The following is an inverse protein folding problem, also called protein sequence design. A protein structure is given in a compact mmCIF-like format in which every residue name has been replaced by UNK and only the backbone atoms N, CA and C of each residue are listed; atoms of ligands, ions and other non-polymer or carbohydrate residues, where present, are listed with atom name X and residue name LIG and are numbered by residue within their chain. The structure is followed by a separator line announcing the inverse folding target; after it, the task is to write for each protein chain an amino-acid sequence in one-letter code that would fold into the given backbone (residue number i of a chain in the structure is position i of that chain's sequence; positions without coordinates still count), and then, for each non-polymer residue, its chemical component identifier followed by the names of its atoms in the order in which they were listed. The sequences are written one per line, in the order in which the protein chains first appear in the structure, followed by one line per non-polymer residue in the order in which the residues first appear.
data_IF_391141179660
#
_entry.id   IF_391141179660
#
_cell.length_a   1.000
_cell.length_b   1.000
_cell.length_c   1.000
_cell.angle_alpha   90.00
_cell.angle_beta   90.00
_cell.angle_gamma   90.00
#
_symmetry.space_group_name_H-M   'P 1'
#
loop_
_entity.id
_entity.type
_entity.pdbx_description
1 polymer ?
#
# COMPACT_ATOMS: atom_id res chain seq x y z
N UNK A 1 -14.66 10.87 -36.03
CA UNK A 1 -15.58 9.11 -35.30
C UNK A 1 -14.22 8.57 -34.92
N UNK A 2 -14.56 8.75 -33.60
CA UNK A 2 -13.36 7.83 -32.77
C UNK A 2 -14.23 6.10 -33.57
N UNK A 3 -12.88 5.47 -33.51
CA UNK A 3 -12.88 3.99 -34.31
C UNK A 3 -13.74 3.20 -32.79
N UNK A 4 -14.81 2.89 -32.91
CA UNK A 4 -15.31 2.38 -31.76
C UNK A 4 -14.60 1.23 -30.60
N UNK A 5 -14.12 1.11 -32.19
CA UNK A 5 -13.33 -0.70 -31.42
C UNK A 5 -12.35 -0.08 -31.05
N UNK A 6 -11.55 1.14 -31.39
CA UNK A 6 -10.31 1.33 -30.86
C UNK A 6 -10.35 2.25 -29.32
N UNK A 7 -11.89 2.95 -29.11
CA UNK A 7 -12.09 3.29 -27.56
C UNK A 7 -12.23 1.95 -26.75
N UNK A 8 -12.72 0.53 -27.30
CA UNK A 8 -13.20 -0.19 -26.81
C UNK A 8 -11.82 -0.91 -25.77
N UNK A 9 -10.93 -0.63 -27.18
CA UNK A 9 -8.94 -1.54 -27.09
C UNK A 9 -8.69 -0.70 -25.23
N UNK A 10 -9.08 0.78 -26.03
CA UNK A 10 -8.05 1.80 -24.92
C UNK A 10 -8.77 1.53 -23.48
N UNK A 11 -9.81 0.90 -23.31
CA UNK A 11 -10.64 0.68 -21.75
C UNK A 11 -10.31 -0.61 -21.36
N UNK A 12 -10.64 -1.55 -22.38
CA UNK A 12 -9.79 -2.90 -21.91
C UNK A 12 -8.29 -2.48 -21.46
N UNK A 13 -7.51 -1.91 -21.78
CA UNK A 13 -6.18 -2.17 -21.78
C UNK A 13 -6.25 -1.16 -20.27
N UNK A 14 -6.94 0.02 -20.16
CA UNK A 14 -6.48 0.23 -19.41
C UNK A 14 -7.32 -0.30 -17.76
N UNK A 15 -8.32 -1.18 -17.78
CA UNK A 15 -8.50 -1.95 -16.81
C UNK A 15 -7.78 -3.10 -16.62
N UNK A 16 -6.70 -3.90 -17.36
CA UNK A 16 -6.21 -4.65 -17.70
C UNK A 16 -4.86 -4.44 -16.66
N UNK A 17 -4.66 -2.82 -16.54
CA UNK A 17 -3.27 -2.17 -16.13
C UNK A 17 -3.29 -1.76 -14.44
N UNK A 18 -4.79 -1.76 -14.42
CA UNK A 18 -5.37 -1.79 -12.92
C UNK A 18 -4.70 -3.04 -12.55
N UNK A 19 -5.39 -3.98 -13.04
CA UNK A 19 -5.20 -5.62 -12.06
C UNK A 19 -3.69 -5.89 -12.20
N UNK A 20 -2.97 -5.42 -13.50
CA UNK A 20 -1.42 -6.04 -12.84
C UNK A 20 -0.71 -5.24 -11.42
N UNK A 21 -1.70 -4.15 -11.06
CA UNK A 21 -0.89 -3.67 -9.90
C UNK A 21 -1.06 -4.38 -8.64
N UNK A 22 -2.05 -5.19 -8.70
CA UNK A 22 -2.38 -6.05 -7.18
C UNK A 22 -1.49 -7.31 -6.77
N UNK A 23 -0.58 -6.75 -6.07
CA UNK A 23 0.28 -7.42 -5.48
C UNK A 23 0.19 -8.38 -4.23
N UNK A 24 -0.18 -9.65 -4.49
CA UNK A 24 -1.08 -10.35 -3.13
C UNK A 24 0.34 -10.38 -1.99
N UNK A 25 0.43 -10.08 -0.92
CA UNK A 25 1.17 -10.21 0.05
C UNK A 25 0.71 -11.43 0.74
N UNK A 26 1.53 -12.49 0.99
CA UNK A 26 1.86 -13.86 1.63
C UNK A 26 2.63 -14.16 3.00
N UNK A 27 2.72 -14.81 3.70
CA UNK A 27 3.25 -14.93 4.85
C UNK A 27 4.89 -14.74 4.66
N UNK A 28 5.55 -14.09 5.13
CA UNK A 28 7.04 -14.06 5.38
C UNK A 28 7.49 -12.29 4.63
N UNK A 29 5.91 -12.06 3.79
CA UNK A 29 6.64 -10.73 2.88
C UNK A 29 6.32 -9.72 3.62
N UNK A 30 7.79 -8.64 3.48
CA UNK A 30 7.76 -7.47 4.28
C UNK A 30 6.97 -6.22 3.85
N UNK A 31 6.46 -5.39 4.89
CA UNK A 31 5.10 -4.31 3.96
C UNK A 31 5.46 -3.31 4.68
N UNK A 32 4.93 -2.14 4.31
CA UNK A 32 5.29 -0.72 4.59
C UNK A 32 3.59 -0.45 4.60
N UNK A 33 3.23 0.38 6.11
CA UNK A 33 2.50 0.74 6.35
C UNK A 33 2.55 2.21 6.32
N UNK A 34 1.72 3.00 5.53
CA UNK A 34 1.32 4.27 5.37
C UNK A 34 -0.27 5.19 5.96
N UNK A 35 -0.19 5.86 6.97
CA UNK A 35 -1.03 6.41 7.22
C UNK A 35 -2.01 7.34 5.97
N UNK A 36 -3.09 7.30 5.56
CA UNK A 36 -3.82 7.76 4.84
C UNK A 36 -4.24 9.34 4.60
N UNK A 37 -4.45 9.85 5.83
CA UNK A 37 -4.73 10.92 6.37
C UNK A 37 -3.43 11.85 6.65
N UNK A 38 -2.46 11.27 7.54
CA UNK A 38 -0.51 12.18 7.30
C UNK A 38 0.00 11.72 6.46
N UNK A 39 -0.30 10.74 5.80
CA UNK A 39 0.99 10.50 4.79
C UNK A 39 2.57 9.89 5.76
N UNK A 40 2.64 9.64 7.04
CA UNK A 40 3.61 9.19 8.09
C UNK A 40 3.21 7.67 7.53
N UNK A 41 4.73 6.91 7.75
CA UNK A 41 4.68 5.71 7.73
C UNK A 41 4.37 5.03 9.49
N UNK A 42 3.82 3.62 9.51
CA UNK A 42 4.09 2.99 10.48
C UNK A 42 5.57 2.79 11.00
N UNK A 43 6.01 2.74 11.67
CA UNK A 43 7.49 2.04 12.02
C UNK A 43 7.53 1.92 13.69
N UNK A 44 8.61 0.93 14.49
CA UNK A 44 9.10 0.50 15.49
C UNK A 44 10.18 1.21 15.81
N UNK A 45 10.81 1.01 17.06
CA UNK A 45 11.86 1.87 17.14
C UNK A 45 12.54 1.11 18.64
N UNK A 46 13.75 0.46 18.57
CA UNK A 46 13.81 -0.25 19.94
C UNK A 46 14.51 0.47 21.02
N UNK A 47 13.75 1.53 21.53
CA UNK A 47 13.45 2.38 22.26
C UNK A 47 11.95 1.91 22.87
N UNK A 48 12.08 1.61 24.24
CA UNK A 48 11.01 1.57 25.02
C UNK A 48 9.90 2.50 25.11
N UNK A 49 8.96 2.10 25.20
CA UNK A 49 7.67 3.01 25.87
C UNK A 49 7.60 3.43 27.37
N UNK A 50 8.33 4.29 27.61
CA UNK A 50 8.72 5.57 28.67
C UNK A 50 8.52 4.86 29.82
N UNK A 51 7.39 5.08 31.19
CA UNK A 51 7.88 4.38 31.86
C UNK A 51 5.75 3.12 31.90
N UNK A 52 5.88 3.06 30.66
CA UNK A 52 5.03 2.26 30.53
C UNK A 52 5.00 0.83 30.16
N UNK A 53 4.39 -0.01 29.94
CA UNK A 53 4.59 -1.71 29.99
C UNK A 53 5.97 -2.09 29.27
N UNK A 54 7.49 -1.31 29.34
CA UNK A 54 8.63 -1.48 28.98
C UNK A 54 8.79 -2.03 27.70
N UNK A 55 7.65 -2.49 26.85
CA UNK A 55 7.66 -2.99 25.50
C UNK A 55 8.48 -1.74 24.29
N UNK A 56 8.41 -2.22 23.16
CA UNK A 56 9.06 -1.75 21.85
C UNK A 56 7.87 -0.49 21.72
N UNK A 57 8.94 0.50 21.36
CA UNK A 57 7.72 1.64 20.77
C UNK A 57 7.23 2.07 19.24
N UNK A 58 6.22 1.87 19.28
CA UNK A 58 5.91 1.65 17.86
C UNK A 58 5.33 3.16 17.75
N UNK A 59 4.96 4.38 16.75
CA UNK A 59 5.41 5.25 16.34
C UNK A 59 4.29 5.47 14.46
N UNK A 60 3.51 6.30 15.02
CA UNK A 60 2.74 6.73 13.55
C UNK A 60 3.58 7.87 12.95
#
# INVERSE_FOLDING_TARGET
MINNNLFVFFLLSFFLSKICTCLYVTDGSSIILENIGTKYKLFSTDMKWGTGSGNQLVVT
#
